data_IF_913058839179
#
_entry.id   IF_913058839179
#
_cell.length_a   1.000
_cell.length_b   1.000
_cell.length_c   1.000
_cell.angle_alpha   90.00
_cell.angle_beta   90.00
_cell.angle_gamma   90.00
#
_symmetry.space_group_name_H-M   'P 1'
#
loop_
_entity.id
_entity.type
_entity.pdbx_description
1 polymer ?
#
# COMPACT_ATOMS: atom_id res chain seq x y z
N UNK A 1 8.71 13.68 -21.05
CA UNK A 1 7.40 14.39 -21.20
C UNK A 1 7.42 15.64 -19.97
N UNK A 2 7.25 16.67 -20.05
CA UNK A 2 6.92 17.33 -18.71
C UNK A 2 5.64 16.34 -17.68
N UNK A 3 4.63 16.07 -17.83
CA UNK A 3 3.79 14.80 -17.13
C UNK A 3 4.47 13.83 -16.42
N UNK A 4 5.33 13.30 -17.29
CA UNK A 4 6.57 12.22 -16.85
C UNK A 4 7.71 13.10 -15.66
N UNK A 5 7.78 14.24 -16.19
CA UNK A 5 8.92 14.93 -14.85
C UNK A 5 7.98 14.70 -13.61
N UNK A 6 6.60 15.54 -14.01
CA UNK A 6 5.96 15.91 -12.59
C UNK A 6 5.63 14.75 -11.70
N UNK A 7 4.71 13.74 -12.65
CA UNK A 7 5.05 12.15 -12.11
C UNK A 7 5.84 11.97 -11.29
N UNK A 8 7.32 12.16 -11.29
CA UNK A 8 8.63 10.94 -11.07
C UNK A 8 8.41 12.09 -9.94
N UNK A 9 8.92 13.80 -9.73
CA UNK A 9 8.48 14.16 -8.46
C UNK A 9 7.52 13.74 -7.28
N UNK A 10 6.53 13.91 -7.75
CA UNK A 10 5.09 13.12 -7.00
C UNK A 10 5.93 12.03 -6.38
N UNK A 11 6.04 10.75 -6.95
CA UNK A 11 6.67 9.91 -6.41
C UNK A 11 7.89 10.13 -5.70
N UNK A 12 8.45 10.75 -5.73
CA UNK A 12 9.87 11.19 -4.94
C UNK A 12 9.40 12.07 -3.23
N UNK A 13 8.08 12.70 -3.75
CA UNK A 13 7.27 13.11 -2.48
C UNK A 13 7.07 12.29 -1.74
N UNK A 14 6.21 11.03 -2.00
CA UNK A 14 5.94 10.21 -1.77
C UNK A 14 6.36 9.06 -1.13
N UNK A 15 7.53 9.13 -1.59
CA UNK A 15 8.88 8.38 -1.21
C UNK A 15 8.97 8.87 0.24
N UNK A 16 9.44 10.38 0.26
CA UNK A 16 10.05 11.21 1.52
C UNK A 16 8.95 11.05 2.73
N UNK A 17 7.70 11.36 2.15
CA UNK A 17 6.25 11.27 3.24
C UNK A 17 6.66 10.26 4.06
N UNK A 18 6.64 8.33 3.27
CA UNK A 18 6.87 7.80 3.99
C UNK A 18 8.18 7.21 4.33
N UNK A 19 8.83 8.07 4.13
CA UNK A 19 10.42 7.56 4.86
C UNK A 19 11.25 6.08 3.94
N UNK A 20 11.00 6.07 2.77
CA UNK A 20 11.43 5.20 2.34
C UNK A 20 12.91 5.81 1.35
N UNK A 21 13.80 5.04 2.10
CA UNK A 21 14.96 5.56 1.27
C UNK A 21 15.13 4.94 0.02
N UNK A 22 16.25 5.69 -1.10
CA UNK A 22 16.05 5.58 -2.20
C UNK A 22 17.45 5.88 -3.12
N UNK A 23 17.94 5.38 -4.13
CA UNK A 23 18.58 5.84 -5.21
C UNK A 23 17.79 5.94 -6.35
N UNK A 24 18.27 7.41 -6.67
CA UNK A 24 18.37 8.03 -8.54
C UNK A 24 19.62 7.23 -9.04
N UNK A 25 18.97 6.28 -9.91
CA UNK A 25 20.13 5.66 -10.61
C UNK A 25 19.55 5.37 -12.28
N UNK A 26 20.33 6.81 -13.19
CA UNK A 26 20.19 7.12 -14.23
C UNK A 26 20.04 6.15 -15.48
N UNK A 27 20.61 5.07 -14.85
CA UNK A 27 21.30 3.87 -15.85
C UNK A 27 20.31 2.06 -15.57
N UNK A 28 19.70 2.59 -14.60
CA UNK A 28 18.65 1.56 -14.49
C UNK A 28 17.74 1.21 -15.69
N UNK A 29 17.88 0.43 -16.26
CA UNK A 29 16.52 -0.21 -17.52
C UNK A 29 16.29 -1.98 -16.93
N UNK A 30 15.25 -1.81 -17.95
CA UNK A 30 14.41 -3.00 -17.49
C UNK A 30 14.14 -3.90 -18.62
N UNK A 31 14.68 -5.15 -18.64
CA UNK A 31 14.29 -6.08 -20.41
C UNK A 31 13.33 -6.32 -20.89
N UNK A 32 11.71 -5.29 -20.51
CA UNK A 32 11.09 -5.52 -21.25
C UNK A 32 10.28 -3.97 -22.00
N UNK A 33 10.17 -4.20 -22.66
CA UNK A 33 10.10 -2.70 -23.46
C UNK A 33 8.61 -2.42 -23.32
N UNK A 34 7.75 -3.16 -22.57
CA UNK A 34 6.10 -2.01 -22.41
C UNK A 34 6.02 -1.58 -21.21
N UNK A 35 7.44 -0.78 -20.42
CA UNK A 35 7.76 0.15 -19.45
C UNK A 35 7.53 1.30 -19.93
N UNK A 36 6.90 2.35 -19.12
CA UNK A 36 6.61 3.52 -19.58
C UNK A 36 6.83 4.44 -18.07
N UNK A 37 7.59 6.05 -18.33
CA UNK A 37 7.82 6.67 -16.84
C UNK A 37 8.99 6.35 -16.19
N UNK A 38 8.13 5.19 -15.21
CA UNK A 38 9.07 4.75 -14.41
C UNK A 38 9.09 3.27 -14.02
N UNK A 39 10.68 2.78 -13.86
CA UNK A 39 11.09 1.49 -13.30
C UNK A 39 11.44 1.86 -11.85
N UNK A 40 11.39 0.75 -11.18
CA UNK A 40 11.93 0.84 -10.18
C UNK A 40 12.78 -0.66 -9.83
N UNK A 41 13.57 -0.81 -8.88
CA UNK A 41 14.16 -2.10 -8.19
C UNK A 41 14.30 -2.07 -6.83
N UNK A 42 14.20 -2.95 -5.65
CA UNK A 42 14.16 -3.29 -4.52
C UNK A 42 15.75 -4.39 -5.01
N UNK A 43 16.62 -3.84 -3.68
CA UNK A 43 17.77 -4.74 -3.80
C UNK A 43 18.16 -5.02 -2.41
N UNK A 44 19.00 -6.26 -1.87
CA UNK A 44 19.54 -6.50 -0.79
C UNK A 44 20.88 -6.70 -0.92
N UNK A 45 22.01 -6.00 -0.24
CA UNK A 45 23.36 -6.57 -0.29
C UNK A 45 23.59 -7.91 0.53
N UNK A 46 22.77 -8.17 0.83
CA UNK A 46 22.62 -9.69 1.54
C UNK A 46 22.64 -10.93 0.39
N UNK A 47 22.14 -10.48 -1.07
CA UNK A 47 22.23 -11.38 -2.15
C UNK A 47 23.70 -11.42 -2.95
N UNK A 48 24.60 -10.59 -2.45
CA UNK A 48 26.26 -10.73 -3.62
C UNK A 48 25.48 -9.44 -4.08
N UNK A 49 26.60 -9.72 -5.96
CA UNK A 49 26.88 -9.20 -6.52
C UNK A 49 24.85 -9.23 -7.69
N UNK A 50 24.61 -9.92 -7.35
CA UNK A 50 22.93 -9.79 -8.30
C UNK A 50 22.04 -9.85 -6.83
N UNK A 51 21.69 -8.13 -6.59
CA UNK A 51 21.48 -8.18 -5.56
C UNK A 51 19.32 -7.85 -5.63
N UNK A 52 18.98 -7.92 -6.40
CA UNK A 52 17.85 -7.38 -6.86
C UNK A 52 17.18 -8.50 -6.99
N UNK A 53 15.72 -8.17 -5.61
CA UNK A 53 14.88 -9.63 -5.30
C UNK A 53 13.74 -8.82 -6.30
N UNK A 54 13.20 -7.47 -6.16
CA UNK A 54 11.81 -7.14 -6.52
C UNK A 54 12.27 -6.11 -7.54
N UNK A 55 11.78 -6.25 -8.98
CA UNK A 55 11.28 -4.77 -10.07
C UNK A 55 10.53 -4.50 -10.81
N UNK A 56 9.95 -3.60 -11.25
CA UNK A 56 8.72 -3.55 -11.44
C UNK A 56 8.43 -1.41 -12.16
N UNK A 57 7.26 -1.17 -12.73
CA UNK A 57 6.80 0.42 -13.09
C UNK A 57 5.57 0.12 -13.57
N UNK A 58 5.90 1.31 -14.20
CA UNK A 58 4.64 1.63 -14.68
C UNK A 58 4.75 0.95 -16.25
N UNK A 59 3.00 0.60 -16.58
CA UNK A 59 2.87 0.16 -18.08
C UNK A 59 1.86 0.23 -18.71
N UNK A 60 1.05 1.67 -18.79
CA UNK A 60 0.03 2.18 -19.28
C UNK A 60 -0.51 1.44 -20.49
N UNK A 61 0.30 1.28 -21.79
CA UNK A 61 -0.11 0.69 -22.92
C UNK A 61 -0.30 -0.61 -23.16
N UNK A 62 -0.04 -1.86 -22.27
CA UNK A 62 0.66 -2.53 -21.93
C UNK A 62 -1.04 -3.47 -22.20
N UNK A 63 -1.96 -2.87 -21.40
CA UNK A 63 -3.45 -3.62 -22.00
C UNK A 63 -3.93 -3.31 -23.25
N UNK A 64 -3.62 -2.21 -23.99
CA UNK A 64 -4.32 -1.82 -25.00
C UNK A 64 -3.13 -3.01 -26.21
N UNK A 65 -1.82 -2.53 -26.08
CA UNK A 65 -1.14 -4.08 -26.91
C UNK A 65 -2.00 -4.93 -27.08
N UNK A 66 -2.04 -5.04 -25.51
CA UNK A 66 -2.79 -7.12 -25.89
C UNK A 66 -4.27 -7.05 -26.02
N UNK A 67 -4.97 -5.90 -26.88
CA UNK A 67 -6.38 -6.20 -26.97
C UNK A 67 -7.20 -5.42 -25.89
N UNK A 68 -6.88 -5.08 -24.66
CA UNK A 68 -7.40 -4.53 -23.48
C UNK A 68 -7.72 -3.30 -23.70
N UNK A 69 -8.34 -2.75 -22.65
CA UNK A 69 -8.67 -1.15 -22.82
C UNK A 69 -7.27 -0.51 -22.48
N UNK A 70 -7.75 1.14 -23.09
CA UNK A 70 -6.57 2.07 -22.58
C UNK A 70 -6.89 2.41 -20.97
N UNK A 71 -5.68 1.62 -19.95
CA UNK A 71 -5.56 2.25 -18.70
C UNK A 71 -4.58 2.17 -18.15
N UNK A 72 -4.37 3.29 -16.99
CA UNK A 72 -3.46 2.99 -16.36
C UNK A 72 -2.88 1.79 -16.13
N UNK A 73 -1.34 1.27 -15.76
CA UNK A 73 -1.25 0.21 -14.84
C UNK A 73 0.33 0.04 -14.25
N UNK A 74 0.76 -0.62 -13.22
CA UNK A 74 1.71 -0.22 -12.99
C UNK A 74 1.79 -1.78 -12.02
N UNK A 75 2.94 -2.17 -11.93
CA UNK A 75 2.92 -3.85 -11.45
C UNK A 75 4.37 -3.63 -10.87
N UNK A 76 4.69 -4.62 -10.09
CA UNK A 76 5.94 -5.57 -9.98
C UNK A 76 5.99 -7.01 -10.05
N UNK A 77 7.31 -7.69 -9.88
CA UNK A 77 7.55 -9.52 -9.89
C UNK A 77 8.93 -9.10 -8.74
N UNK A 78 8.39 -10.85 -7.95
CA UNK A 78 9.64 -10.82 -6.52
C UNK A 78 9.82 -12.21 -7.22
N UNK A 79 11.45 -12.10 -6.97
CA UNK A 79 11.97 -13.61 -7.26
C UNK A 79 11.30 -14.20 -5.80
N UNK A 80 10.63 -15.45 -6.04
CA UNK A 80 10.48 -15.99 -4.27
C UNK A 80 11.60 -16.39 -3.92
N UNK A 81 12.63 -17.07 -4.52
CA UNK A 81 13.72 -17.70 -4.11
C UNK A 81 14.59 -16.63 -3.19
N UNK A 82 14.60 -15.60 -4.02
CA UNK A 82 15.71 -14.37 -3.90
C UNK A 82 15.01 -13.99 -2.29
N UNK A 83 13.54 -13.79 -2.33
CA UNK A 83 12.88 -13.00 -1.11
C UNK A 83 13.38 -14.25 0.29
N UNK A 84 13.14 -15.58 -0.13
CA UNK A 84 13.51 -16.61 0.75
C UNK A 84 14.82 -16.53 1.34
N UNK A 85 16.02 -16.12 1.00
CA UNK A 85 17.01 -15.79 1.56
C UNK A 85 17.02 -14.68 1.95
N UNK A 86 16.67 -14.12 2.08
CA UNK A 86 16.89 -12.88 3.11
C UNK A 86 15.88 -12.69 3.78
N UNK A 87 14.86 -13.25 4.26
CA UNK A 87 13.35 -13.61 4.71
C UNK A 87 13.43 -14.54 6.00
N UNK A 88 13.85 -14.39 7.49
CA UNK A 88 13.85 -15.56 8.35
C UNK A 88 11.97 -15.67 8.31
N UNK A 89 11.89 -16.60 8.24
CA UNK A 89 10.49 -17.43 7.94
C UNK A 89 10.25 -17.27 9.52
N UNK A 90 9.19 -16.31 9.46
CA UNK A 90 8.65 -16.57 10.99
C UNK A 90 6.81 -17.40 10.46
N UNK A 91 6.28 -18.46 11.26
CA UNK A 91 5.32 -18.92 11.26
C UNK A 91 4.44 -18.06 11.08
N UNK A 92 3.71 -17.29 10.97
CA UNK A 92 2.59 -16.39 11.05
C UNK A 92 1.24 -17.24 11.29
N UNK A 93 1.06 -17.22 12.51
CA UNK A 93 -0.65 -17.75 13.04
C UNK A 93 -1.61 -16.82 12.29
N UNK A 94 -2.64 -17.24 12.49
CA UNK A 94 -3.79 -16.15 11.82
C UNK A 94 -4.21 -15.04 12.14
N UNK A 95 -3.92 -14.22 11.43
CA UNK A 95 -3.54 -12.33 11.50
C UNK A 95 -5.21 -12.27 11.18
N UNK A 96 -5.74 -11.44 11.74
CA UNK A 96 -6.24 -10.17 11.96
C UNK A 96 -6.28 -9.09 10.75
N UNK A 97 -7.37 -8.77 9.75
CA UNK A 97 -7.24 -8.53 8.66
C UNK A 97 -8.02 -6.68 8.64
N UNK A 98 -7.54 -5.96 8.50
CA UNK A 98 -7.85 -4.31 8.29
C UNK A 98 -7.74 -3.69 6.78
N UNK A 99 -8.96 -2.93 6.69
CA UNK A 99 -8.98 -1.95 5.47
C UNK A 99 -9.32 -0.86 5.92
N UNK A 100 -8.05 -0.11 5.15
CA UNK A 100 -8.13 1.54 5.12
C UNK A 100 -9.23 1.77 4.11
N UNK A 101 -9.99 2.78 4.77
CA UNK A 101 -11.09 3.28 3.96
C UNK A 101 -10.51 4.70 4.04
N UNK A 102 -10.65 5.49 2.21
CA UNK A 102 -10.66 7.05 2.42
C UNK A 102 -12.37 7.19 1.93
N UNK A 103 -12.80 8.65 2.64
CA UNK A 103 -14.25 9.56 2.26
C UNK A 103 -13.51 10.38 1.07
N UNK A 104 -12.01 9.99 0.53
CA UNK A 104 -11.86 11.45 -1.05
C UNK A 104 -10.88 10.97 -0.86
N UNK A 105 -10.34 11.59 -2.09
CA UNK A 105 -8.84 11.28 -2.82
C UNK A 105 -7.85 11.70 -2.27
N UNK A 106 -8.21 12.96 -1.40
CA UNK A 106 -7.21 14.00 -0.99
C UNK A 106 -6.42 13.60 0.10
N UNK A 107 -7.13 12.23 0.88
CA UNK A 107 -6.76 11.80 2.11
C UNK A 107 -5.82 10.52 1.64
N UNK A 108 -5.47 9.91 0.69
CA UNK A 108 -4.72 9.14 0.26
C UNK A 108 -3.17 8.80 0.72
N UNK A 109 -2.32 10.80 0.88
CA UNK A 109 -1.46 10.15 1.95
C UNK A 109 -1.60 10.26 3.33
N UNK A 110 -2.57 10.42 3.69
CA UNK A 110 -3.15 10.26 5.23
C UNK A 110 -3.14 8.17 5.11
N UNK A 111 -3.66 7.87 4.47
CA UNK A 111 -3.79 6.44 4.25
C UNK A 111 -2.78 5.45 3.98
N UNK A 112 -1.77 6.07 3.30
CA UNK A 112 -0.79 5.69 2.96
C UNK A 112 0.24 5.87 4.11
N UNK A 113 0.69 7.05 5.38
CA UNK A 113 1.56 6.73 6.26
C UNK A 113 0.60 6.06 7.58
N UNK A 114 -0.58 5.91 7.84
CA UNK A 114 -1.18 5.36 8.83
C UNK A 114 -1.25 3.54 8.31
N UNK A 115 -1.39 3.36 7.26
CA UNK A 115 -0.37 1.97 6.69
C UNK A 115 0.30 1.50 6.47
N UNK A 116 1.75 2.39 6.54
CA UNK A 116 2.92 2.07 7.04
C UNK A 116 2.84 2.25 8.63
N UNK A 117 2.79 2.61 9.47
CA UNK A 117 2.44 2.83 11.20
C UNK A 117 2.15 1.46 11.20
N UNK A 118 0.75 1.37 10.96
CA UNK A 118 0.18 -0.05 11.46
C UNK A 118 0.95 -1.49 11.35
N UNK A 119 1.77 -1.37 10.45
CA UNK A 119 2.49 -2.69 9.22
C UNK A 119 3.34 -2.73 10.80
N UNK A 120 4.13 -1.62 10.83
CA UNK A 120 5.30 -1.46 11.41
C UNK A 120 5.29 -1.34 13.33
N UNK A 121 3.78 -1.37 13.63
CA UNK A 121 3.72 -1.22 15.04
C UNK A 121 2.66 -2.35 15.37
N UNK A 122 2.36 -3.55 14.56
CA UNK A 122 1.40 -4.64 14.30
C UNK A 122 1.67 -5.23 12.85
N UNK A 123 2.81 -6.59 13.41
CA UNK A 123 2.78 -7.22 12.61
C UNK A 123 2.18 -8.56 12.32
N UNK A 124 1.23 -9.11 12.84
CA UNK A 124 0.36 -10.23 12.96
C UNK A 124 -0.68 -9.11 12.43
N UNK A 125 -0.94 -7.93 11.75
CA UNK A 125 -2.05 -7.55 11.34
C UNK A 125 -1.73 -7.72 10.27
N UNK A 126 -2.63 -7.69 8.78
CA UNK A 126 -3.18 -7.56 7.46
C UNK A 126 -3.24 -6.50 7.05
N UNK A 127 -2.84 -5.22 7.20
CA UNK A 127 -3.27 -4.30 6.61
C UNK A 127 -3.73 -3.91 4.96
N UNK A 128 -4.53 -3.85 4.81
CA UNK A 128 -5.31 -3.34 3.16
C UNK A 128 -5.75 -1.70 2.69
N UNK A 129 -4.81 -1.95 2.10
CA UNK A 129 -5.12 -0.07 1.56
C UNK A 129 -4.67 0.09 -0.13
N UNK A 130 -6.35 0.53 -0.70
CA UNK A 130 -6.52 0.52 -2.11
C UNK A 130 -6.46 1.88 -2.46
N UNK A 131 -6.35 3.29 -2.02
CA UNK A 131 -6.62 4.60 -2.44
C UNK A 131 -8.04 4.79 -1.99
N UNK A 132 -8.29 5.73 -2.57
CA UNK A 132 -9.40 6.16 -2.74
C UNK A 132 -10.48 5.20 -4.43
N UNK A 133 -11.71 4.46 -4.08
CA UNK A 133 -11.76 4.05 -5.24
C UNK A 133 -13.75 3.90 -5.37
N UNK A 134 -14.18 4.88 -4.42
CA UNK A 134 -15.77 4.88 -4.66
C UNK A 134 -16.05 5.10 -3.40
N UNK A 135 -17.24 5.12 -2.98
CA UNK A 135 -18.22 6.15 -1.78
C UNK A 135 -18.48 5.04 -0.49
N UNK A 136 -18.12 5.75 0.74
CA UNK A 136 -17.79 4.90 1.99
C UNK A 136 -18.54 3.85 1.94
N UNK A 137 -19.55 3.83 1.65
CA UNK A 137 -20.72 2.52 1.52
C UNK A 137 -19.98 1.12 0.74
N UNK A 138 -20.07 2.07 -0.09
CA UNK A 138 -19.66 0.61 -1.13
C UNK A 138 -17.76 0.04 -0.98
N UNK A 139 -17.42 0.84 -0.12
CA UNK A 139 -15.77 0.45 0.02
C UNK A 139 -16.09 -0.50 1.51
N UNK A 140 -16.99 0.03 2.64
CA UNK A 140 -17.21 -0.88 3.37
C UNK A 140 -17.69 -2.20 3.03
N UNK A 141 -18.85 -2.24 2.20
CA UNK A 141 -19.44 -3.68 1.67
C UNK A 141 -18.61 -4.26 0.95
N UNK A 142 -17.41 -3.56 0.25
CA UNK A 142 -16.40 -4.57 -0.47
C UNK A 142 -15.23 -5.25 0.96
N UNK A 143 -15.54 -4.98 1.82
CA UNK A 143 -14.52 -5.05 2.85
C UNK A 143 -15.23 -6.24 3.61
N UNK A 144 -16.59 -6.16 3.68
CA UNK A 144 -17.06 -7.13 4.46
C UNK A 144 -17.19 -8.26 3.54
N UNK A 145 -18.00 -7.75 2.23
CA UNK A 145 -17.71 -9.44 1.45
C UNK A 145 -16.15 -10.08 1.53
N UNK A 146 -15.60 -9.31 1.27
CA UNK A 146 -13.68 -10.44 1.44
C UNK A 146 -13.30 -10.67 3.11
N UNK A 147 -14.70 -10.59 4.03
CA UNK A 147 -14.44 -11.45 5.23
C UNK A 147 -13.02 -10.31 6.27
N UNK A 148 -12.98 -9.25 6.04
CA UNK A 148 -12.29 -8.08 6.47
C UNK A 148 -12.81 -7.87 7.87
N UNK A 149 -11.87 -8.01 8.85
CA UNK A 149 -12.02 -7.95 10.41
C UNK A 149 -12.43 -6.20 10.88
N UNK A 150 -12.04 -5.69 10.53
CA UNK A 150 -11.79 -4.38 10.73
C UNK A 150 -12.01 -3.71 9.33
N UNK A 151 -12.35 -1.79 9.76
CA UNK A 151 -12.07 -0.94 8.69
C UNK A 151 -11.69 0.01 9.52
N UNK A 152 -10.63 0.71 9.34
CA UNK A 152 -10.32 2.27 9.38
C UNK A 152 -10.56 3.19 8.54
N UNK A 153 -11.44 4.17 8.83
CA UNK A 153 -12.21 5.57 7.82
C UNK A 153 -11.45 6.94 7.91
N UNK A 154 -11.18 7.18 7.18
CA UNK A 154 -9.80 8.29 7.20
C UNK A 154 -10.98 9.49 6.30
N UNK A 155 -11.13 10.60 7.06
CA UNK A 155 -11.95 11.61 6.72
C UNK A 155 -11.67 13.09 6.80
N UNK A 156 -12.58 14.13 6.49
CA UNK A 156 -12.03 15.36 7.04
C UNK A 156 -11.85 15.43 8.95
N UNK A 157 -12.82 14.48 9.64
CA UNK A 157 -12.69 14.90 10.64
C UNK A 157 -11.67 13.89 11.41
N UNK A 158 -11.24 12.97 11.16
CA UNK A 158 -10.11 12.13 11.21
C UNK A 158 -9.22 13.21 11.49
N UNK A 159 -8.82 13.68 10.30
CA UNK A 159 -7.71 14.20 10.12
C UNK A 159 -7.54 15.43 10.68
N UNK A 160 -8.36 15.97 11.24
CA UNK A 160 -8.34 17.28 11.69
C UNK A 160 -8.10 17.05 13.41
N UNK A 161 -8.92 15.85 13.80
CA UNK A 161 -8.54 15.41 15.20
C UNK A 161 -7.93 14.58 15.71
N UNK A 162 -7.23 14.21 14.37
CA UNK A 162 -5.68 12.89 15.30
C UNK A 162 -6.60 11.85 15.44
N UNK A 163 -7.61 11.94 15.08
CA UNK A 163 -8.49 10.47 15.91
C UNK A 163 -9.00 9.47 13.97
N UNK A 164 -8.82 8.34 14.37
CA UNK A 164 -9.36 7.61 13.87
C UNK A 164 -10.62 6.65 14.30
N UNK A 165 -11.58 6.62 13.16
CA UNK A 165 -12.86 5.60 13.45
C UNK A 165 -12.92 4.73 13.04
N UNK A 166 -12.77 3.89 14.03
CA UNK A 166 -12.81 1.86 13.79
C UNK A 166 -13.76 1.25 13.87
N UNK A 167 -14.28 0.58 12.83
CA UNK A 167 -15.30 -0.49 12.77
C UNK A 167 -15.13 -1.55 12.80
N UNK A 168 -15.50 -2.54 13.78
CA UNK A 168 -16.05 -4.01 13.40
C UNK A 168 -16.62 -4.33 12.64
N UNK A 169 -16.47 -5.24 11.82
CA UNK A 169 -17.14 -5.79 10.11
C UNK A 169 -18.06 -6.78 10.67
N UNK A 170 -17.18 -7.62 11.26
CA UNK A 170 -18.02 -8.91 12.49
C UNK A 170 -19.14 -9.09 13.20
N UNK A 171 -18.94 -7.39 13.65
CA UNK A 171 -19.72 -7.50 15.11
C UNK A 171 -20.96 -6.46 14.42
N UNK A 172 -22.15 -6.39 15.59
CA UNK A 172 -23.03 -5.35 15.31
C UNK A 172 -23.05 -4.65 16.55
N UNK A 173 -21.53 -4.04 15.84
CA UNK A 173 -21.15 -2.79 16.91
C UNK A 173 -21.21 -1.05 16.51
N UNK A 174 -21.56 -0.02 17.23
CA UNK A 174 -21.08 1.17 17.07
C UNK A 174 -19.63 1.45 16.65
N UNK A 175 -19.00 2.11 15.79
CA UNK A 175 -17.74 2.75 15.51
C UNK A 175 -17.45 3.31 16.49
N UNK A 176 -15.78 2.76 16.85
CA UNK A 176 -15.12 3.32 17.75
C UNK A 176 -14.58 4.46 17.39
N UNK A 177 -13.98 6.00 17.99
CA UNK A 177 -13.28 6.95 17.55
C UNK A 177 -12.24 6.82 18.68
N UNK A 178 -11.35 6.87 17.70
CA UNK A 178 -9.98 6.07 19.26
C UNK A 178 -8.31 7.04 19.24
N UNK A 179 -7.74 7.36 19.21
CA UNK A 179 -6.74 7.91 19.15
C UNK A 179 -5.54 6.89 18.42
N UNK A 180 -4.72 7.24 18.03
CA UNK A 180 -3.32 6.38 17.38
C UNK A 180 -3.19 4.83 18.42
N UNK A 181 -2.27 4.78 19.83
CA UNK A 181 -2.23 4.44 20.74
C UNK A 181 -3.37 3.52 20.86
N UNK A 182 -4.52 3.74 20.80
CA UNK A 182 -5.81 3.55 21.73
C UNK A 182 -6.38 2.31 20.14
N UNK A 183 -6.32 2.67 19.15
CA UNK A 183 -5.90 2.07 17.73
C UNK A 183 -5.36 0.58 17.62
N UNK A 184 -4.15 1.13 17.71
CA UNK A 184 -3.32 -0.26 17.88
C UNK A 184 -3.08 -1.77 19.18
N UNK A 185 -3.51 -0.51 20.06
CA UNK A 185 -4.22 -1.66 21.64
C UNK A 185 -5.56 -2.62 20.81
N UNK A 186 -6.47 -1.40 20.42
CA UNK A 186 -7.48 -2.48 20.35
C UNK A 186 -8.05 -3.22 19.22
N UNK A 187 -6.51 -3.56 17.94
CA UNK A 187 -6.12 -4.53 17.15
C UNK A 187 -5.16 -5.52 17.65
N UNK A 188 -4.77 -5.38 19.04
CA UNK A 188 -3.66 -6.52 19.14
C UNK A 188 -4.46 -7.24 20.28
N UNK A 189 -5.70 -7.11 20.19
CA UNK A 189 -6.37 -7.99 21.60
C UNK A 189 -7.96 -8.69 20.79
N UNK A 190 -7.57 -8.77 20.08
CA UNK A 190 -8.37 -10.25 19.12
C UNK A 190 -7.31 -11.09 18.32
#
# INVERSE_FOLDING_TARGET
>A
SQKSADNYELIKEGLNDLRISYTEDEKLVRGLDYYNDLVFEWTSPDLGSQNTFCGGGRYDRLSKQLGGRDCPAAGFSIGLDRLALITQANESTSSSSLQIILTDESYVSDGLKLSQELRKDNKDLRVLFSGYQSSLKNQLKKADKNNIDFAVIIGPEEVRSKNFSLKKLKEDEDQLILEYDQLVKELKNE
#
